data_IF_764481618983
#
_entry.id   IF_764481618983
#
_cell.length_a   1.000
_cell.length_b   1.000
_cell.length_c   1.000
_cell.angle_alpha   90.00
_cell.angle_beta   90.00
_cell.angle_gamma   90.00
#
_symmetry.space_group_name_H-M   'P 1'
#
loop_
_entity.id
_entity.type
_entity.pdbx_description
1 polymer ?
#
# COMPACT_ATOMS: atom_id res chain seq x y z
N UNK A 1 0.04 1.54 -54.92
CA UNK A 1 -1.37 1.74 -53.86
C UNK A 1 -1.58 0.85 -52.88
N UNK A 2 -1.88 -0.77 -53.41
CA UNK A 2 -2.10 -1.56 -52.29
C UNK A 2 -1.54 -2.01 -51.21
N UNK A 3 -0.10 -1.68 -51.29
CA UNK A 3 0.94 -1.93 -50.75
C UNK A 3 1.32 -1.46 -49.25
N UNK A 4 0.90 0.25 -49.27
CA UNK A 4 0.80 1.26 -48.23
C UNK A 4 -0.28 1.08 -47.73
N UNK A 5 -1.83 0.73 -48.35
CA UNK A 5 -3.35 0.88 -47.51
C UNK A 5 -2.97 -0.75 -47.00
N UNK A 6 -2.17 -1.59 -46.88
CA UNK A 6 -2.13 -3.09 -46.42
C UNK A 6 -1.61 -2.85 -44.96
N UNK A 7 -0.28 -1.69 -45.07
CA UNK A 7 0.90 -1.59 -44.37
C UNK A 7 0.03 -0.66 -43.13
N UNK A 8 -0.85 0.56 -43.97
CA UNK A 8 -1.95 1.30 -42.76
C UNK A 8 -2.97 0.81 -41.96
N UNK A 9 -3.17 -0.22 -42.72
CA UNK A 9 -4.34 -1.35 -42.20
C UNK A 9 -3.59 -2.25 -40.78
N UNK A 10 -2.50 -2.93 -40.81
CA UNK A 10 -1.77 -3.42 -39.91
C UNK A 10 -1.36 -2.81 -38.97
N UNK A 11 -0.81 -1.21 -39.32
CA UNK A 11 -0.51 -0.46 -38.23
C UNK A 11 -1.80 0.09 -37.46
N UNK A 12 -2.98 0.68 -37.97
CA UNK A 12 -3.65 0.69 -37.17
C UNK A 12 -4.55 -0.38 -36.45
N UNK A 13 -4.54 -1.93 -36.75
CA UNK A 13 -4.73 -2.62 -36.01
C UNK A 13 -3.91 -2.91 -34.95
N UNK A 14 -2.46 -3.15 -34.85
CA UNK A 14 -1.51 -3.09 -33.75
C UNK A 14 -1.96 -1.70 -32.79
N UNK A 15 -2.73 -0.79 -33.11
CA UNK A 15 -3.14 0.71 -32.38
C UNK A 15 -4.23 0.39 -31.42
N UNK A 16 -5.06 -0.32 -32.16
CA UNK A 16 -6.33 -0.74 -31.73
C UNK A 16 -6.74 -1.75 -30.25
N UNK A 17 -5.66 -2.10 -30.09
CA UNK A 17 -5.27 -3.03 -28.97
C UNK A 17 -5.32 -1.94 -27.85
N UNK A 18 -5.18 -0.89 -27.74
CA UNK A 18 -4.59 0.48 -26.85
C UNK A 18 -5.84 0.57 -26.10
N UNK A 19 -7.10 0.31 -26.46
CA UNK A 19 -8.56 1.32 -25.90
C UNK A 19 -9.31 -0.03 -24.77
N UNK A 20 -8.16 -0.62 -23.98
CA UNK A 20 -8.41 -0.83 -23.38
C UNK A 20 -8.83 -0.25 -21.82
N UNK A 21 -10.36 0.46 -21.58
CA UNK A 21 -10.72 1.19 -20.30
C UNK A 21 -9.78 0.35 -19.05
N UNK A 22 -8.49 1.20 -18.54
CA UNK A 22 -7.83 0.67 -17.53
C UNK A 22 -8.97 0.87 -16.43
N UNK A 23 -9.31 0.26 -15.85
CA UNK A 23 -9.90 0.08 -14.59
C UNK A 23 -8.80 0.21 -13.50
N UNK A 24 -8.96 1.57 -12.72
CA UNK A 24 -7.78 1.77 -11.55
C UNK A 24 -8.96 1.15 -10.66
N UNK A 25 -7.93 0.00 -9.47
CA UNK A 25 -8.54 -0.67 -8.46
C UNK A 25 -7.99 -0.03 -7.32
N UNK A 26 -7.99 0.52 -5.94
CA UNK A 26 -6.94 0.31 -5.04
C UNK A 26 -7.68 0.11 -3.94
N UNK A 27 -7.40 -0.37 -2.63
CA UNK A 27 -8.15 -0.28 -1.21
C UNK A 27 -7.51 0.40 -0.67
N UNK A 28 -8.49 0.98 0.32
CA UNK A 28 -8.69 1.93 1.36
C UNK A 28 -8.72 1.76 3.12
N UNK A 29 -7.81 1.57 3.67
CA UNK A 29 -7.92 1.26 4.93
C UNK A 29 -7.46 2.41 5.95
N UNK A 30 -7.97 1.93 7.36
CA UNK A 30 -7.12 3.23 8.11
C UNK A 30 -7.08 1.76 9.69
N UNK A 31 -6.83 2.55 10.97
CA UNK A 31 -6.73 2.13 12.20
C UNK A 31 -6.85 1.01 12.74
N UNK A 32 -5.81 0.14 12.79
CA UNK A 32 -5.31 -1.01 12.87
C UNK A 32 -4.91 -1.40 13.82
N UNK A 33 -4.97 -0.42 15.31
CA UNK A 33 -4.45 -0.77 16.48
C UNK A 33 -5.02 -2.08 17.06
N UNK A 34 -3.92 -2.21 18.43
CA UNK A 34 -4.36 -3.34 19.06
C UNK A 34 -3.34 -3.72 19.54
N UNK A 35 -3.51 -4.54 21.16
CA UNK A 35 -2.90 -4.97 22.22
C UNK A 35 -1.28 -5.59 21.26
N UNK A 36 -1.52 -6.90 20.55
CA UNK A 36 -0.06 -7.36 19.89
C UNK A 36 1.06 -5.98 19.02
N UNK A 37 1.81 -5.51 20.00
CA UNK A 37 2.69 -4.47 19.66
C UNK A 37 2.40 -3.12 19.19
N UNK A 38 1.24 -2.77 19.58
CA UNK A 38 0.51 -2.12 18.87
C UNK A 38 -0.22 -2.16 18.48
N UNK A 39 -0.63 -2.79 17.37
CA UNK A 39 -1.11 -3.54 16.18
C UNK A 39 -2.31 -4.78 16.60
N UNK A 40 -3.46 -4.90 15.66
CA UNK A 40 -4.06 -6.03 15.66
C UNK A 40 -3.88 -6.38 15.06
N UNK A 41 -2.61 -7.61 15.48
CA UNK A 41 -2.59 -8.79 14.03
C UNK A 41 -3.51 -9.19 13.47
N UNK A 42 -4.28 -10.02 14.38
CA UNK A 42 -5.08 -11.22 14.30
C UNK A 42 -5.78 -10.41 12.67
N UNK A 43 -6.79 -9.74 13.36
CA UNK A 43 -7.25 -8.37 12.29
C UNK A 43 -6.54 -8.66 10.92
N UNK A 44 -5.71 -7.77 11.14
CA UNK A 44 -4.92 -7.18 10.17
C UNK A 44 -4.32 -8.15 9.01
N UNK A 45 -3.80 -9.28 9.74
CA UNK A 45 -3.09 -10.25 8.94
C UNK A 45 -4.50 -11.11 8.25
N UNK A 46 -5.65 -11.43 8.79
CA UNK A 46 -6.99 -11.77 8.23
C UNK A 46 -7.12 -11.05 6.87
N UNK A 47 -7.29 -9.33 7.06
CA UNK A 47 -8.18 -8.94 5.80
C UNK A 47 -6.45 -8.69 4.88
N UNK A 48 -5.17 -8.51 4.95
CA UNK A 48 -4.14 -8.78 4.00
C UNK A 48 -4.54 -10.00 3.34
N UNK A 49 -4.16 -11.05 3.93
CA UNK A 49 -4.88 -12.62 2.94
C UNK A 49 -5.53 -12.27 2.76
N UNK A 50 -6.98 -11.98 2.93
CA UNK A 50 -7.89 -11.52 2.18
C UNK A 50 -7.85 -10.68 1.08
N UNK A 51 -7.13 -9.50 1.11
CA UNK A 51 -7.24 -8.77 0.15
C UNK A 51 -6.32 -8.99 -0.99
N UNK A 52 -4.78 -9.64 -0.36
CA UNK A 52 -3.84 -10.79 -1.32
C UNK A 52 -5.06 -11.96 -2.48
N UNK A 53 -5.27 -12.50 -1.81
CA UNK A 53 -6.56 -13.59 -2.54
C UNK A 53 -7.40 -13.06 -3.34
N UNK A 54 -8.57 -12.22 -2.92
CA UNK A 54 -9.45 -12.16 -3.72
C UNK A 54 -9.67 -10.36 -4.07
N UNK A 55 -8.78 -9.52 -4.07
CA UNK A 55 -8.26 -8.42 -4.97
C UNK A 55 -6.94 -8.23 -5.54
N UNK A 56 -6.86 -9.41 -6.65
CA UNK A 56 -5.74 -9.39 -7.55
C UNK A 56 -5.25 -8.64 -8.52
N UNK A 57 -6.53 -7.42 -8.87
CA UNK A 57 -6.15 -6.47 -9.52
C UNK A 57 -6.13 -4.74 -9.05
N UNK A 58 -6.23 -5.19 -7.54
CA UNK A 58 -5.54 -3.69 -7.06
C UNK A 58 -4.26 -3.10 -7.14
N UNK A 59 -4.27 -2.24 -7.54
CA UNK A 59 -3.08 -1.78 -7.70
C UNK A 59 -2.03 -1.12 -6.57
N UNK A 60 -2.55 -0.77 -5.80
CA UNK A 60 -2.06 -0.12 -4.73
C UNK A 60 -3.17 -0.03 -3.27
N UNK A 61 -2.62 -0.15 -1.81
CA UNK A 61 -3.80 0.61 -0.48
C UNK A 61 -3.32 1.79 -0.09
N UNK A 62 -4.06 2.57 -0.18
CA UNK A 62 -3.91 3.71 1.06
C UNK A 62 -4.19 3.28 1.96
N UNK A 63 -3.50 3.64 3.23
CA UNK A 63 -3.69 3.54 4.60
C UNK A 63 -4.02 4.30 5.77
N UNK A 64 -4.78 5.44 5.84
CA UNK A 64 -5.20 6.36 6.37
C UNK A 64 -5.14 6.76 7.47
N UNK A 65 -3.39 6.32 7.91
CA UNK A 65 -3.35 6.85 9.85
C UNK A 65 -3.50 5.34 10.59
N UNK A 66 -3.40 6.18 12.03
CA UNK A 66 -3.51 4.69 13.41
C UNK A 66 -3.16 3.52 12.89
N UNK A 67 -1.86 3.18 12.24
CA UNK A 67 -1.09 2.19 11.83
C UNK A 67 -0.71 1.31 13.52
N UNK A 68 -0.40 2.33 14.17
CA UNK A 68 -0.25 1.42 15.69
C UNK A 68 -0.54 2.41 16.80
N UNK A 69 -0.48 1.93 17.75
CA UNK A 69 -0.83 2.46 19.02
C UNK A 69 -0.16 3.73 19.66
N UNK A 70 0.97 3.37 19.41
CA UNK A 70 2.39 4.72 19.52
C UNK A 70 2.83 4.46 21.06
N UNK A 71 3.47 5.36 21.48
CA UNK A 71 3.70 6.07 22.81
C UNK A 71 3.88 7.43 22.96
N UNK A 72 3.33 7.75 23.92
CA UNK A 72 3.55 9.37 24.47
C UNK A 72 5.05 9.08 25.01
N UNK A 73 5.44 7.82 25.86
CA UNK A 73 6.98 8.23 26.73
C UNK A 73 8.30 7.37 25.99
N UNK A 74 7.69 6.80 25.30
CA UNK A 74 9.19 5.87 24.50
C UNK A 74 8.79 5.76 23.21
N UNK A 75 9.39 6.57 22.72
CA UNK A 75 9.66 7.24 21.02
C UNK A 75 10.15 5.80 20.20
N UNK A 76 10.92 4.98 20.76
CA UNK A 76 11.72 3.83 20.93
C UNK A 76 10.25 2.43 20.44
N UNK A 77 9.65 2.71 21.13
CA UNK A 77 8.25 1.70 21.31
C UNK A 77 7.46 1.97 19.58
N UNK A 78 7.66 3.57 19.34
CA UNK A 78 6.75 3.79 17.98
C UNK A 78 7.54 2.80 16.86
N UNK A 79 8.66 2.93 16.95
CA UNK A 79 9.32 2.62 15.85
C UNK A 79 9.09 1.19 15.49
N UNK A 80 8.84 0.39 16.65
CA UNK A 80 9.22 -1.05 16.66
C UNK A 80 7.97 -1.45 16.41
N UNK A 81 6.87 -0.73 16.76
CA UNK A 81 5.26 -0.90 16.50
C UNK A 81 5.22 -0.78 14.60
N UNK A 82 5.65 0.06 14.42
CA UNK A 82 5.45 0.85 12.70
C UNK A 82 6.76 -0.50 11.79
N UNK A 83 7.77 -1.17 12.41
CA UNK A 83 8.64 -2.09 12.11
C UNK A 83 7.41 -3.51 12.06
N UNK A 84 7.25 -3.53 13.35
CA UNK A 84 6.07 -5.00 13.25
C UNK A 84 4.60 -5.00 12.30
N UNK A 85 4.03 -3.82 11.86
CA UNK A 85 3.03 -3.44 11.09
C UNK A 85 3.73 -3.57 10.09
N UNK A 86 4.64 -2.94 8.97
CA UNK A 86 5.09 -3.57 8.07
C UNK A 86 5.53 -5.37 7.70
N UNK A 87 6.00 -6.03 8.85
CA UNK A 87 6.21 -7.08 8.59
C UNK A 87 4.83 -7.84 8.02
N UNK A 88 3.17 -7.50 9.11
CA UNK A 88 2.57 -7.95 8.93
C UNK A 88 1.75 -7.41 7.73
N UNK A 89 2.25 -6.33 6.93
CA UNK A 89 1.75 -6.10 5.71
C UNK A 89 2.84 -6.55 4.76
N UNK A 90 3.83 -7.21 4.88
CA UNK A 90 4.92 -7.88 4.46
C UNK A 90 4.22 -9.02 2.42
N UNK A 91 2.96 -8.94 2.81
CA UNK A 91 2.53 -9.74 1.87
C UNK A 91 2.02 -8.90 0.51
N UNK A 92 1.93 -7.51 0.65
CA UNK A 92 1.22 -6.44 0.05
C UNK A 92 2.50 -5.55 -0.38
N UNK A 93 3.35 -5.41 0.50
CA UNK A 93 4.78 -5.12 -0.11
C UNK A 93 5.44 -5.78 -1.25
N UNK A 94 5.07 -7.28 -1.28
CA UNK A 94 6.20 -8.16 -1.81
C UNK A 94 5.28 -8.44 -3.03
N UNK A 95 3.57 -8.00 -2.96
CA UNK A 95 3.10 -8.65 -4.47
C UNK A 95 3.76 -7.69 -5.79
N UNK A 96 4.29 -8.36 -6.48
CA UNK A 96 4.66 -8.15 -8.04
C UNK A 96 3.73 -7.63 -8.54
N UNK A 97 2.31 -7.80 -8.47
CA UNK A 97 1.26 -7.11 -9.16
C UNK A 97 0.61 -5.46 -9.02
N UNK A 98 1.17 -5.38 -7.83
CA UNK A 98 1.12 -3.93 -6.97
C UNK A 98 2.10 -2.71 -7.70
N UNK A 99 1.57 -1.59 -7.95
CA UNK A 99 2.44 -0.67 -8.36
C UNK A 99 2.79 -0.05 -7.30
N UNK A 100 4.25 0.59 -7.47
CA UNK A 100 4.98 1.02 -6.20
C UNK A 100 4.68 2.88 -6.29
N UNK A 101 4.57 3.46 -4.94
CA UNK A 101 4.56 2.44 -3.68
C UNK A 101 3.47 1.86 -3.52
N UNK A 102 3.64 0.61 -3.21
CA UNK A 102 2.31 -0.08 -2.70
C UNK A 102 1.93 -0.13 -1.99
N UNK A 103 1.98 0.29 -0.94
CA UNK A 103 0.96 0.99 -0.02
C UNK A 103 1.42 2.53 0.53
N UNK A 104 0.30 3.59 0.13
CA UNK A 104 0.69 5.44 0.75
C UNK A 104 -0.03 4.85 2.24
N UNK A 105 0.72 5.29 3.29
CA UNK A 105 0.51 5.61 4.34
C UNK A 105 0.40 7.50 4.68
N UNK A 106 -0.49 7.25 5.46
CA UNK A 106 -1.02 9.12 5.80
C UNK A 106 -0.28 8.83 7.81
N UNK A 107 0.18 9.62 8.11
CA UNK A 107 0.63 9.78 9.72
C UNK A 107 -1.19 9.83 10.53
N UNK A 108 -1.28 9.26 11.28
CA UNK A 108 -2.21 9.53 12.43
C UNK A 108 -2.32 9.62 13.41
N UNK A 109 -2.92 10.44 14.65
CA UNK A 109 -2.31 11.22 15.67
C UNK A 109 -1.72 9.95 16.49
N UNK A 110 -1.80 8.36 16.81
CA UNK A 110 -1.19 7.50 17.06
C UNK A 110 0.43 7.71 16.90
N UNK A 111 1.10 7.94 15.77
CA UNK A 111 2.19 7.83 15.33
C UNK A 111 2.69 9.24 15.47
N UNK A 112 2.65 10.05 16.09
CA UNK A 112 2.59 11.82 16.53
C UNK A 112 2.42 12.05 18.12
N UNK A 113 2.86 10.66 18.85
CA UNK A 113 2.83 11.40 20.38
C UNK A 113 3.89 11.15 21.40
N UNK A 114 4.84 11.57 20.51
CA UNK A 114 6.45 11.58 21.49
C UNK A 114 6.67 13.06 20.08
N UNK A 115 7.53 13.64 20.08
CA UNK A 115 8.33 15.03 19.66
C UNK A 115 9.02 14.47 18.30
N UNK A 116 9.36 13.32 18.78
CA UNK A 116 10.64 12.53 18.26
C UNK A 116 10.04 11.91 16.75
N UNK A 117 8.88 11.33 16.91
CA UNK A 117 8.12 10.30 16.20
C UNK A 117 7.54 10.50 14.79
N UNK A 118 7.33 12.90 14.64
CA UNK A 118 7.33 12.31 12.88
C UNK A 118 8.51 12.34 12.51
N UNK A 119 10.01 12.49 13.01
CA UNK A 119 11.40 12.36 12.24
C UNK A 119 11.62 11.08 12.10
N UNK A 120 10.81 9.77 12.88
CA UNK A 120 10.56 8.44 13.09
C UNK A 120 10.12 7.81 11.75
N UNK A 121 8.77 8.19 11.98
CA UNK A 121 7.72 7.50 10.83
C UNK A 121 8.22 8.43 9.50
N UNK A 122 9.08 9.52 9.36
CA UNK A 122 9.50 9.74 8.00
C UNK A 122 10.72 9.27 7.90
N UNK A 123 11.47 8.28 8.67
CA UNK A 123 12.65 7.14 8.71
C UNK A 123 12.25 5.94 8.27
N UNK A 124 11.05 5.92 9.02
CA UNK A 124 10.55 3.76 8.29
C UNK A 124 10.07 4.10 7.11
N UNK A 125 9.17 5.26 6.82
CA UNK A 125 8.45 5.23 5.28
C UNK A 125 9.40 6.70 4.67
N UNK A 126 10.18 6.08 3.99
CA UNK A 126 10.53 7.56 3.16
C UNK A 126 10.51 7.61 1.88
N UNK A 127 9.21 7.21 1.60
CA UNK A 127 9.23 6.69 0.20
C UNK A 127 7.68 7.23 -0.17
N UNK A 128 6.80 7.83 0.84
CA UNK A 128 5.34 7.98 1.06
C UNK A 128 5.18 9.30 1.53
#
# INVERSE_FOLDING_TARGET
MAIYLKIYILVLLQFSGILIPQNLKFIAMSDSRGSNKGVNKKVLSSLVEHMMRNQPDAKFVIFAGDLVDGSKTNPTETIEQLLHWKEIMAPIYNNPKMVWPKIWVVVGNHEVQHPKDEENFRKIFPDV
#
